data_IF_835250297857
#
_entry.id   IF_835250297857
#
_cell.length_a   1.000
_cell.length_b   1.000
_cell.length_c   1.000
_cell.angle_alpha   90.00
_cell.angle_beta   90.00
_cell.angle_gamma   90.00
#
_symmetry.space_group_name_H-M   'P 1'
#
loop_
_entity.id
_entity.type
_entity.pdbx_description
1 polymer ?
#
# COMPACT_ATOMS: atom_id res chain seq x y z
N UNK A 1 24.06 -8.97 4.93
CA UNK A 1 22.94 -7.54 6.04
C UNK A 1 21.41 -9.06 5.89
N UNK A 2 20.66 -7.72 6.02
CA UNK A 2 19.35 -8.87 5.59
C UNK A 2 18.88 -8.54 4.09
N UNK A 3 18.65 -9.16 3.69
CA UNK A 3 18.04 -9.02 2.14
C UNK A 3 16.78 -8.69 1.81
N UNK A 4 16.70 -7.50 0.96
CA UNK A 4 15.75 -7.28 -0.08
C UNK A 4 14.22 -7.87 -0.17
N UNK A 5 13.47 -8.45 0.07
CA UNK A 5 12.12 -9.45 -0.60
C UNK A 5 12.00 -9.25 -1.50
N UNK A 6 12.13 -8.11 -2.43
CA UNK A 6 11.95 -7.36 -3.44
C UNK A 6 13.29 -7.76 -4.59
N UNK A 7 14.27 -6.88 -4.66
CA UNK A 7 15.04 -6.58 -5.33
C UNK A 7 16.22 -7.72 -5.12
N UNK A 8 16.51 -8.73 -3.89
CA UNK A 8 17.59 -9.60 -3.28
C UNK A 8 18.66 -8.82 -2.97
N UNK A 9 18.37 -7.48 -3.16
CA UNK A 9 20.08 -6.55 -2.96
C UNK A 9 20.18 -6.61 -1.30
N UNK A 10 21.20 -7.01 -1.03
CA UNK A 10 22.01 -6.96 0.54
C UNK A 10 22.71 -6.05 0.76
N UNK A 11 22.56 -5.12 1.88
CA UNK A 11 22.40 -3.82 1.95
C UNK A 11 22.16 -3.42 3.55
N UNK A 12 23.18 -2.94 3.52
CA UNK A 12 23.57 -1.63 4.94
C UNK A 12 22.30 -0.89 6.22
N UNK A 13 21.47 -0.38 5.59
CA UNK A 13 20.17 0.46 5.61
C UNK A 13 18.82 -0.29 5.34
N UNK A 14 19.05 -1.31 5.17
CA UNK A 14 17.32 -2.21 5.12
C UNK A 14 17.14 -1.88 6.12
N UNK A 15 15.34 -2.44 6.60
CA UNK A 15 14.75 -1.88 7.46
C UNK A 15 13.74 -3.07 6.91
N UNK A 16 12.86 -3.23 8.65
CA UNK A 16 12.21 -3.75 8.66
C UNK A 16 10.51 -3.01 8.75
N UNK A 17 9.32 -3.18 8.59
CA UNK A 17 7.65 -3.00 8.19
C UNK A 17 7.32 -4.64 8.89
N UNK A 18 6.66 -4.29 10.05
CA UNK A 18 6.01 -5.02 11.34
C UNK A 18 4.11 -5.09 10.79
N UNK A 19 3.61 -5.72 10.03
CA UNK A 19 2.54 -5.45 9.34
C UNK A 19 1.90 -6.87 9.12
N UNK A 20 0.16 -6.67 9.15
CA UNK A 20 -0.70 -8.35 8.51
C UNK A 20 -0.07 -9.45 9.30
N UNK A 21 0.67 -9.24 10.86
CA UNK A 21 0.98 -10.32 11.72
C UNK A 21 2.18 -10.90 10.88
N UNK A 22 3.31 -10.02 9.73
CA UNK A 22 4.55 -10.29 9.55
C UNK A 22 5.11 -9.60 9.70
N UNK A 23 6.83 -10.01 9.26
CA UNK A 23 7.99 -8.87 9.55
C UNK A 23 7.92 -8.90 8.36
N UNK A 24 8.22 -8.17 7.56
CA UNK A 24 9.14 -7.80 5.93
C UNK A 24 10.25 -6.78 6.00
N UNK A 25 11.02 -7.26 5.48
CA UNK A 25 12.68 -6.99 4.97
C UNK A 25 12.86 -6.50 3.65
N UNK A 26 13.00 -4.58 3.43
CA UNK A 26 13.05 -3.76 2.35
C UNK A 26 14.79 -2.80 2.30
N UNK A 27 15.21 -2.67 1.39
CA UNK A 27 16.34 -1.79 1.19
C UNK A 27 16.10 -0.06 0.97
N UNK A 28 14.54 -0.46 0.54
CA UNK A 28 14.29 1.03 -0.02
C UNK A 28 12.87 1.18 0.25
N UNK A 29 12.27 2.38 0.56
CA UNK A 29 10.92 2.20 0.27
C UNK A 29 10.02 2.09 -1.28
N UNK A 30 10.70 2.68 -2.48
CA UNK A 30 9.84 1.58 -3.46
C UNK A 30 9.08 0.59 -3.18
N UNK A 31 10.86 -0.42 -3.09
CA UNK A 31 10.25 -2.03 -2.71
C UNK A 31 9.19 -2.52 -1.57
N UNK A 32 8.96 -1.46 -0.68
CA UNK A 32 8.14 -1.58 0.32
C UNK A 32 6.73 -1.29 -0.44
N UNK A 33 6.68 -0.30 -0.72
CA UNK A 33 5.25 0.15 -1.49
C UNK A 33 5.12 -0.70 -2.80
N UNK A 34 5.94 -1.06 -3.95
CA UNK A 34 5.91 -2.10 -4.60
C UNK A 34 5.19 -3.44 -3.75
N UNK A 35 5.37 -3.93 -2.70
CA UNK A 35 5.11 -5.48 -2.07
C UNK A 35 4.12 -5.10 -1.31
N UNK A 36 3.49 -3.97 -1.00
CA UNK A 36 2.96 -4.08 0.74
C UNK A 36 1.88 -3.04 0.06
N UNK A 37 1.40 -1.82 -0.68
CA UNK A 37 0.61 -1.03 -0.87
C UNK A 37 -0.57 -1.72 -1.65
N UNK A 38 -1.57 -1.36 -1.19
CA UNK A 38 -2.58 -1.92 -1.61
C UNK A 38 -3.09 -1.26 -3.19
N UNK A 39 -3.49 -1.86 -4.10
CA UNK A 39 -4.00 -1.23 -5.26
C UNK A 39 -5.47 -0.42 -5.47
N UNK A 40 -5.78 0.93 -5.52
CA UNK A 40 -6.93 0.95 -6.05
C UNK A 40 -7.82 0.30 -6.98
N UNK A 41 -9.26 0.14 -6.91
CA UNK A 41 -9.88 -0.82 -7.91
C UNK A 41 -10.00 -0.03 -9.16
N UNK A 42 -10.32 1.29 -8.67
CA UNK A 42 -10.58 1.99 -10.25
C UNK A 42 -9.57 2.34 -10.63
N UNK A 43 -8.59 3.17 -9.88
CA UNK A 43 -7.42 3.97 -10.90
C UNK A 43 -5.78 3.72 -11.29
N UNK A 44 -6.27 1.82 -10.27
CA UNK A 44 -5.07 1.21 -10.18
C UNK A 44 -3.72 1.71 -9.68
N UNK A 45 -3.55 2.95 -9.17
CA UNK A 45 -2.94 3.79 -8.09
C UNK A 45 -2.58 2.93 -7.24
N UNK A 46 -1.07 3.05 -6.80
CA UNK A 46 -0.75 1.93 -5.59
C UNK A 46 -1.10 3.38 -4.08
N UNK A 47 -1.71 2.92 -3.25
CA UNK A 47 -2.48 3.57 -2.00
C UNK A 47 -1.35 3.39 -1.01
N UNK A 48 -0.37 4.78 -0.86
CA UNK A 48 0.77 5.25 0.04
C UNK A 48 0.44 5.90 1.05
N UNK A 49 -0.76 6.57 0.70
CA UNK A 49 -1.87 7.48 1.81
C UNK A 49 -3.01 7.13 2.40
N UNK A 50 -3.71 8.18 2.85
CA UNK A 50 -4.95 7.35 3.60
C UNK A 50 -5.83 7.05 2.56
N UNK A 51 -5.85 5.88 2.21
CA UNK A 51 -6.95 5.21 1.20
C UNK A 51 -8.47 5.18 1.97
N UNK A 52 -9.77 4.73 1.23
CA UNK A 52 -10.72 4.37 1.69
C UNK A 52 -10.83 2.80 1.75
N UNK A 53 -11.22 1.99 2.39
CA UNK A 53 -11.90 0.82 1.96
C UNK A 53 -13.51 0.44 2.39
N UNK A 54 -14.26 0.29 1.33
CA UNK A 54 -15.54 -0.16 1.52
C UNK A 54 -15.91 -1.60 0.28
N UNK A 55 -16.69 -2.27 1.66
CA UNK A 55 -17.28 -3.61 1.10
C UNK A 55 -15.56 -4.62 0.54
N UNK A 56 -14.75 -4.21 1.51
CA UNK A 56 -13.92 -5.17 1.15
C UNK A 56 -12.92 -5.30 0.03
N UNK A 57 -13.38 -3.48 -0.85
CA UNK A 57 -12.96 -3.04 -1.65
C UNK A 57 -11.65 -1.90 -1.01
N UNK A 58 -10.63 -1.42 -1.44
CA UNK A 58 -9.84 -0.31 -1.66
C UNK A 58 -9.80 0.71 -2.63
N UNK A 59 -9.19 1.97 -2.23
CA UNK A 59 -9.72 3.09 -3.57
C UNK A 59 -8.75 3.98 -2.87
N UNK A 60 -8.24 4.96 -3.48
CA UNK A 60 -7.12 5.83 -2.97
C UNK A 60 -7.78 7.35 -2.84
N UNK A 61 -8.88 7.37 -2.92
CA UNK A 61 -9.74 8.36 -2.26
C UNK A 61 -11.43 8.43 -2.44
N UNK A 62 -12.07 8.96 -2.04
CA UNK A 62 -13.46 8.77 -2.11
C UNK A 62 -13.80 9.18 -2.92
N UNK A 63 -13.58 9.90 -4.35
CA UNK A 63 -13.90 10.07 -5.70
C UNK A 63 -13.46 8.55 -6.50
N UNK A 64 -12.34 8.04 -5.95
CA UNK A 64 -12.45 6.44 -6.65
C UNK A 64 -13.30 5.57 -6.28
N UNK A 65 -14.07 5.81 -5.00
CA UNK A 65 -14.76 4.85 -4.41
C UNK A 65 -16.12 4.77 -5.09
N UNK A 66 -16.28 6.70 -4.99
CA UNK A 66 -17.79 7.05 -5.76
C UNK A 66 -17.88 6.48 -7.17
N UNK A 67 -16.73 6.32 -7.83
CA UNK A 67 -16.53 6.10 -9.21
C UNK A 67 -17.06 4.75 -9.47
N UNK A 68 -16.73 3.79 -8.35
CA UNK A 68 -17.25 2.34 -8.34
C UNK A 68 -18.78 2.08 -7.52
N UNK A 69 -19.06 3.27 -7.56
CA UNK A 69 -20.79 3.51 -6.94
C UNK A 69 -20.65 3.36 -5.76
N UNK A 70 -19.57 3.01 -4.85
CA UNK A 70 -20.05 3.49 -3.55
C UNK A 70 -20.35 4.70 -3.11
N UNK A 71 -21.44 4.37 -1.61
CA UNK A 71 -22.21 5.70 -1.44
C UNK A 71 -21.43 6.35 0.25
N UNK A 72 -21.73 7.26 0.80
CA UNK A 72 -21.88 7.83 2.10
C UNK A 72 -20.11 7.88 1.77
N UNK A 73 -19.18 7.89 1.03
CA UNK A 73 -17.80 8.06 1.74
C UNK A 73 -17.14 9.66 1.17
N UNK A 74 -16.49 9.94 2.67
CA UNK A 74 -16.09 11.14 2.23
C UNK A 74 -14.60 10.94 2.66
N UNK A 75 -13.50 11.91 2.10
CA UNK A 75 -12.22 11.83 2.06
C UNK A 75 -11.93 12.62 3.53
N UNK A 76 -11.19 12.16 4.02
CA UNK A 76 -10.68 12.54 5.59
C UNK A 76 -9.01 13.38 5.50
N UNK A 77 -9.54 14.73 5.60
CA UNK A 77 -8.51 15.87 5.62
C UNK A 77 -7.55 15.90 6.78
#
# INVERSE_FOLDING_TARGET
>A
MARCEVCGNDYRMTFEVHAQGKVHVFDCFQCAIHRMAPICEHCRAQIIGQGVEADGQFYCCAHCARAEGKVGIVDHV
#
